data_IF_933875210853
#
_entry.id   IF_933875210853
#
_cell.length_a   1.000
_cell.length_b   1.000
_cell.length_c   1.000
_cell.angle_alpha   90.00
_cell.angle_beta   90.00
_cell.angle_gamma   90.00
#
_symmetry.space_group_name_H-M   'P 1'
#
loop_
_entity.id
_entity.type
_entity.pdbx_description
1 polymer ?
#
# COMPACT_ATOMS: atom_id res chain seq x y z
N UNK A 1 5.34 14.33 -7.63
CA UNK A 1 6.04 14.81 -5.65
C UNK A 1 7.53 14.40 -6.20
N UNK A 2 8.81 15.02 -5.85
CA UNK A 2 10.11 14.70 -5.92
C UNK A 2 10.05 12.87 -5.04
N UNK A 3 10.89 12.07 -4.80
CA UNK A 3 11.29 11.60 -3.83
C UNK A 3 11.24 11.74 -2.49
N UNK A 4 11.84 13.18 -1.67
CA UNK A 4 12.02 13.55 -1.11
C UNK A 4 10.93 14.36 0.02
N UNK A 5 9.97 14.33 -1.28
CA UNK A 5 8.84 15.36 -0.82
C UNK A 5 7.63 14.18 -0.22
N UNK A 6 8.00 12.67 -0.61
CA UNK A 6 7.15 11.52 -0.75
C UNK A 6 7.67 11.22 0.25
N UNK A 7 9.07 10.61 0.94
CA UNK A 7 9.70 10.02 1.81
C UNK A 7 9.55 10.95 3.51
N UNK A 8 9.60 12.46 2.51
CA UNK A 8 9.10 13.22 3.98
C UNK A 8 7.99 12.91 4.45
N UNK A 9 6.82 12.72 3.42
CA UNK A 9 5.55 12.31 3.96
C UNK A 9 4.94 11.14 4.85
N UNK A 10 5.96 9.97 4.26
CA UNK A 10 5.64 8.84 4.89
C UNK A 10 6.36 8.75 6.06
N UNK A 11 7.78 9.51 6.50
CA UNK A 11 8.00 9.79 7.54
C UNK A 11 7.30 10.58 8.62
N UNK A 12 6.05 11.46 7.90
CA UNK A 12 5.24 11.82 8.67
C UNK A 12 4.29 11.04 9.39
N UNK A 13 3.57 9.96 8.36
CA UNK A 13 2.60 9.37 8.50
C UNK A 13 3.38 8.15 9.58
N UNK A 14 4.31 7.72 9.41
CA UNK A 14 5.25 6.62 10.73
C UNK A 14 5.25 7.37 12.05
N UNK A 15 5.69 8.80 12.30
CA UNK A 15 5.54 9.46 13.23
C UNK A 15 4.51 10.13 13.99
N UNK A 16 3.39 9.96 12.77
CA UNK A 16 2.10 10.22 13.65
C UNK A 16 1.41 9.01 14.47
N UNK A 17 0.56 9.50 15.73
CA UNK A 17 -0.11 8.59 16.44
C UNK A 17 -1.47 8.25 15.54
N UNK A 18 -2.01 6.80 15.46
CA UNK A 18 -2.52 6.24 14.72
C UNK A 18 -3.34 5.05 15.62
N UNK A 19 -4.45 5.02 15.49
CA UNK A 19 -5.13 3.91 16.50
C UNK A 19 -4.71 2.47 16.19
N UNK A 20 -4.09 1.20 16.75
CA UNK A 20 -3.76 0.03 16.64
C UNK A 20 -5.29 -0.44 15.74
N UNK A 21 -5.01 -0.62 15.00
CA UNK A 21 -6.27 -1.22 14.18
C UNK A 21 -5.45 -2.57 13.30
N UNK A 22 -6.50 -3.53 13.03
CA UNK A 22 -6.24 -4.48 12.45
C UNK A 22 -6.95 -5.14 10.93
N UNK A 23 -6.37 -5.82 10.20
CA UNK A 23 -6.58 -6.06 8.65
C UNK A 23 -6.24 -5.89 7.55
N UNK A 24 -7.14 -5.79 6.56
CA UNK A 24 -5.63 -6.66 5.28
C UNK A 24 -5.44 -5.04 4.49
N UNK A 25 -4.49 -5.01 3.53
CA UNK A 25 -3.75 -4.17 2.57
C UNK A 25 -4.29 -5.04 1.42
N UNK A 26 -5.07 -4.65 0.94
CA UNK A 26 -5.21 -5.60 -0.47
C UNK A 26 -5.14 -5.04 -1.88
N UNK A 27 -4.72 -5.74 -2.93
CA UNK A 27 -4.66 -5.19 -4.47
C UNK A 27 -5.87 -6.05 -5.59
N UNK A 28 -6.18 -5.30 -6.39
CA UNK A 28 -6.63 -5.80 -7.33
C UNK A 28 -6.65 -4.92 -9.10
N UNK A 29 -6.63 -6.10 -10.14
CA UNK A 29 -6.90 -5.67 -11.07
C UNK A 29 -7.76 -5.01 -11.36
N UNK A 30 -8.00 -3.91 -11.97
CA UNK A 30 -9.09 -3.74 -13.06
C UNK A 30 -9.69 -4.23 -14.00
N UNK A 31 -10.98 -4.64 -14.20
CA UNK A 31 -11.51 -6.05 -15.29
C UNK A 31 -10.79 -5.82 -16.63
N UNK A 32 -11.17 -3.88 -16.90
CA UNK A 32 -11.07 -3.61 -17.83
C UNK A 32 -9.38 -3.78 -18.42
N UNK A 33 -8.54 -3.51 -17.05
CA UNK A 33 -7.33 -3.43 -17.94
C UNK A 33 -6.97 -5.22 -18.37
N UNK A 34 -7.38 -6.20 -17.44
CA UNK A 34 -7.36 -7.38 -18.47
C UNK A 34 -8.09 -7.55 -19.97
N UNK A 35 -8.84 -6.78 -20.44
CA UNK A 35 -9.37 -6.89 -21.79
C UNK A 35 -8.70 -6.73 -22.61
N UNK A 36 -8.06 -5.11 -22.20
CA UNK A 36 -6.93 -4.28 -23.18
C UNK A 36 -5.65 -5.10 -23.60
N UNK A 37 -4.85 -5.62 -22.49
CA UNK A 37 -3.75 -6.51 -22.53
C UNK A 37 -4.01 -8.09 -23.35
N UNK A 38 -5.10 -8.41 -23.75
CA UNK A 38 -5.38 -8.89 -24.73
C UNK A 38 -5.42 -8.88 -26.05
N UNK A 39 -6.01 -7.47 -26.58
CA UNK A 39 -5.94 -6.67 -27.45
C UNK A 39 -5.03 -5.89 -28.40
N UNK A 40 -4.27 -5.27 -27.36
CA UNK A 40 -3.52 -4.40 -27.90
C UNK A 40 -1.90 -4.92 -27.35
N UNK A 41 -0.71 -4.18 -28.64
CA UNK A 41 0.38 -4.75 -27.68
C UNK A 41 1.17 -3.76 -27.16
N UNK A 42 0.52 -3.56 -25.70
CA UNK A 42 1.35 -2.28 -24.62
C UNK A 42 2.07 -3.22 -23.49
N UNK A 43 3.12 -2.68 -23.50
CA UNK A 43 4.11 -3.29 -22.62
C UNK A 43 3.59 -4.48 -21.51
N UNK A 44 3.66 -5.39 -21.43
CA UNK A 44 2.61 -6.17 -20.82
C UNK A 44 3.21 -6.41 -19.30
N UNK A 45 4.04 -5.27 -18.50
CA UNK A 45 4.18 -5.96 -17.43
C UNK A 45 3.67 -4.93 -16.20
N UNK A 46 2.89 -3.76 -16.88
CA UNK A 46 2.16 -3.06 -15.97
C UNK A 46 0.65 -2.97 -15.58
N UNK A 47 -0.27 -3.11 -14.74
CA UNK A 47 -1.49 -3.24 -14.83
C UNK A 47 -1.97 -1.96 -14.01
N UNK A 48 -3.40 -1.83 -14.07
CA UNK A 48 -3.94 -0.50 -13.36
C UNK A 48 -4.17 -1.64 -12.34
N UNK A 49 -4.45 -1.44 -10.51
CA UNK A 49 -4.23 -2.18 -9.57
C UNK A 49 -5.08 -1.04 -8.59
N UNK A 50 -6.00 -1.14 -7.82
CA UNK A 50 -6.46 -0.67 -7.20
C UNK A 50 -6.02 -1.32 -5.49
N UNK A 51 -5.73 -0.01 -4.38
CA UNK A 51 -5.10 -0.85 -3.39
C UNK A 51 -5.80 0.29 -2.55
N UNK A 52 -6.64 -1.03 -1.52
CA UNK A 52 -7.39 -0.69 -0.46
C UNK A 52 -7.21 -1.60 0.72
N UNK A 53 -7.99 -0.80 1.88
CA UNK A 53 -7.99 -1.40 3.19
C UNK A 53 -9.11 -1.99 3.31
N UNK A 54 -9.45 -3.08 3.86
CA UNK A 54 -10.48 -3.60 4.69
C UNK A 54 -10.11 -4.57 6.32
N UNK A 55 -11.31 -4.99 7.13
CA UNK A 55 -10.91 -5.94 8.38
C UNK A 55 -11.41 -7.18 7.64
N UNK A 56 -12.06 -7.14 6.90
CA UNK A 56 -12.68 -7.98 6.21
C UNK A 56 -12.80 -7.73 4.32
N UNK A 57 -11.73 -8.03 3.71
CA UNK A 57 -11.41 -8.00 2.22
C UNK A 57 -12.35 -8.63 1.45
N UNK A 58 -12.96 -9.97 1.64
CA UNK A 58 -13.88 -10.55 0.65
C UNK A 58 -15.51 -9.84 0.97
N UNK A 59 -16.03 -9.41 2.32
CA UNK A 59 -17.14 -8.33 2.45
C UNK A 59 -16.29 -7.66 1.24
N UNK A 60 -15.88 -6.51 1.54
CA UNK A 60 -15.83 -5.60 0.26
C UNK A 60 -15.26 -5.48 -1.06
N UNK A 61 -14.57 -6.87 -1.77
CA UNK A 61 -14.85 -7.55 -2.95
C UNK A 61 -16.62 -7.73 -3.24
N UNK A 62 -17.37 -8.06 -2.22
CA UNK A 62 -18.72 -8.16 -2.69
C UNK A 62 -19.29 -6.98 -2.78
N UNK A 63 -19.17 -5.91 -2.04
CA UNK A 63 -19.41 -4.40 -2.27
C UNK A 63 -18.37 -3.95 -3.16
N UNK A 64 -17.97 -4.15 -3.71
CA UNK A 64 -17.07 -3.40 -5.54
C UNK A 64 -18.19 -4.68 -6.03
N UNK A 65 -18.32 -5.83 -6.15
CA UNK A 65 -19.47 -6.35 -7.22
C UNK A 65 -20.94 -5.85 -6.97
N UNK A 66 -21.49 -5.83 -5.79
CA UNK A 66 -22.82 -5.06 -5.99
C UNK A 66 -22.58 -3.85 -6.29
N UNK A 67 -21.96 -2.83 -6.18
CA UNK A 67 -21.91 -1.19 -6.39
C UNK A 67 -21.02 -1.03 -7.70
N UNK A 68 -20.05 -1.24 -7.24
CA UNK A 68 -19.37 -0.94 -8.86
C UNK A 68 -19.36 -2.07 -9.92
N UNK A 69 -20.31 -2.97 -10.22
CA UNK A 69 -20.81 -3.94 -11.07
C UNK A 69 -20.04 -4.37 -12.10
N UNK A 70 -18.37 -4.75 -10.94
CA UNK A 70 -17.43 -6.19 -11.52
C UNK A 70 -17.21 -7.02 -10.85
N UNK A 71 -16.61 -7.44 -11.31
CA UNK A 71 -15.68 -8.80 -10.32
C UNK A 71 -14.36 -8.37 -10.57
N UNK A 72 -13.78 -8.14 -9.13
CA UNK A 72 -12.23 -7.69 -8.68
C UNK A 72 -11.76 -8.82 -8.81
N UNK A 73 -10.44 -8.63 -9.65
CA UNK A 73 -9.26 -9.96 -9.62
C UNK A 73 -8.15 -9.54 -8.41
N UNK A 74 -8.27 -9.96 -7.21
CA UNK A 74 -7.88 -9.93 -6.19
C UNK A 74 -5.90 -10.98 -6.20
N UNK A 75 -5.26 -9.65 -6.66
CA UNK A 75 -3.55 -10.21 -6.52
C UNK A 75 -2.77 -10.24 -5.51
N UNK A 76 -3.70 -9.71 -4.55
CA UNK A 76 -2.68 -9.71 -3.40
C UNK A 76 -3.75 -9.39 -1.65
N UNK A 77 -3.97 -10.27 -0.82
CA UNK A 77 -4.30 -9.44 1.02
C UNK A 77 -3.52 -9.93 1.51
N UNK A 78 -2.68 -8.90 2.12
CA UNK A 78 -1.78 -9.14 3.62
C UNK A 78 -2.34 -8.66 4.66
N UNK A 79 -2.85 -9.52 5.37
CA UNK A 79 -2.70 -9.19 6.89
C UNK A 79 -1.73 -8.35 7.56
N UNK A 80 -2.18 -7.18 8.01
CA UNK A 80 -1.46 -5.90 8.33
C UNK A 80 -2.24 -5.36 9.98
N UNK A 81 -1.04 -5.16 10.63
CA UNK A 81 -1.00 -4.57 11.64
C UNK A 81 -0.81 -3.06 11.42
N UNK A 82 -1.82 -1.97 12.04
CA UNK A 82 -1.88 -0.66 11.94
C UNK A 82 -2.34 -0.69 10.11
N UNK A 83 -3.15 -1.69 9.31
CA UNK A 83 -3.46 -1.23 8.43
C UNK A 83 -4.08 -0.02 7.63
N UNK A 84 -4.65 0.92 8.56
CA UNK A 84 -5.09 2.17 7.93
C UNK A 84 -3.59 2.70 7.69
N UNK A 85 -2.94 2.82 8.74
CA UNK A 85 -1.26 3.67 8.28
C UNK A 85 -0.66 3.41 7.36
N UNK A 86 -0.90 2.07 6.92
CA UNK A 86 0.06 1.33 5.85
C UNK A 86 -0.24 1.78 4.71
N UNK A 87 -1.55 1.18 4.82
CA UNK A 87 -2.39 2.02 3.14
C UNK A 87 -2.02 3.45 2.41
N UNK A 88 -2.31 4.45 3.71
CA UNK A 88 -1.73 5.59 3.63
C UNK A 88 -0.14 5.63 3.01
N UNK A 89 0.63 5.48 4.00
CA UNK A 89 2.06 4.97 3.11
C UNK A 89 2.32 4.48 1.93
N UNK A 90 1.35 3.23 1.47
CA UNK A 90 1.69 3.11 0.15
C UNK A 90 0.69 3.40 -0.60
N UNK A 91 0.28 4.38 -0.63
CA UNK A 91 -0.21 5.12 -1.40
C UNK A 91 0.16 6.27 -1.87
N UNK A 92 0.83 6.79 -0.65
CA UNK A 92 2.11 8.56 -0.36
C UNK A 92 3.46 7.17 -1.26
N UNK A 93 3.67 6.20 -1.14
CA UNK A 93 4.98 5.31 -2.06
C UNK A 93 4.76 5.60 -3.70
N UNK A 94 3.61 4.98 -4.02
CA UNK A 94 2.91 5.04 -5.27
C UNK A 94 2.49 6.42 -5.65
N UNK A 95 2.63 7.70 -4.98
CA UNK A 95 1.60 8.69 -5.34
C UNK A 95 1.90 8.61 -7.09
N UNK A 96 3.58 8.92 -7.53
CA UNK A 96 3.24 9.51 -8.68
C UNK A 96 3.00 8.26 -9.95
N UNK A 97 2.72 6.95 -9.34
CA UNK A 97 1.88 6.02 -10.50
C UNK A 97 0.32 6.12 -10.40
N UNK A 98 -0.06 7.00 -9.33
CA UNK A 98 -1.24 7.03 -9.05
C UNK A 98 -2.66 7.72 -10.07
N UNK A 99 -3.61 7.19 -10.60
CA UNK A 99 -4.68 7.46 -11.28
C UNK A 99 -5.83 7.95 -10.42
N UNK A 100 -6.03 9.43 -10.66
CA UNK A 100 -6.83 9.88 -9.58
C UNK A 100 -8.33 10.21 -11.27
N UNK A 101 -8.65 10.20 -12.40
CA UNK A 101 -9.09 10.86 -13.05
C UNK A 101 -9.92 9.19 -13.66
N UNK A 102 -9.94 8.24 -13.33
CA UNK A 102 -10.53 6.94 -13.80
C UNK A 102 -11.81 6.67 -13.12
N UNK A 103 -12.59 7.20 -13.62
CA UNK A 103 -14.32 7.36 -13.33
C UNK A 103 -14.76 5.45 -12.89
N UNK A 104 -15.36 4.92 -12.17
CA UNK A 104 -15.95 4.31 -11.84
C UNK A 104 -16.78 3.59 -12.73
N UNK A 105 -16.65 2.94 -13.86
CA UNK A 105 -18.35 2.44 -15.44
C UNK A 105 -19.30 1.83 -14.33
N UNK A 106 -19.33 0.85 -13.42
CA UNK A 106 -20.52 0.79 -13.20
C UNK A 106 -20.99 1.63 -11.63
N UNK A 107 -20.65 2.64 -10.78
CA UNK A 107 -20.95 3.29 -9.82
C UNK A 107 -21.09 4.61 -9.82
N UNK A 108 -20.39 5.36 -11.03
CA UNK A 108 -20.29 6.34 -11.45
C UNK A 108 -19.82 7.45 -10.34
N UNK A 109 -18.59 7.26 -9.39
CA UNK A 109 -17.93 7.35 -8.15
C UNK A 109 -16.59 7.40 -8.84
N UNK A 110 -15.19 8.75 -8.83
CA UNK A 110 -13.88 8.60 -8.93
C UNK A 110 -13.36 7.95 -7.84
N UNK A 111 -12.68 6.47 -7.94
CA UNK A 111 -12.50 5.98 -6.65
C UNK A 111 -10.88 6.64 -6.83
N UNK A 112 -10.12 7.34 -5.85
CA UNK A 112 -8.68 7.55 -6.42
C UNK A 112 -8.02 6.61 -5.71
N UNK A 113 -7.82 5.28 -5.85
CA UNK A 113 -6.96 4.57 -5.52
C UNK A 113 -6.33 3.78 -6.64
N UNK A 114 -6.62 3.52 -7.44
CA UNK A 114 -6.08 3.31 -8.88
C UNK A 114 -4.31 3.40 -8.96
N UNK A 115 -3.71 2.81 -9.41
CA UNK A 115 -2.13 3.08 -9.85
C UNK A 115 -2.07 2.33 -10.86
N UNK A 116 -0.89 2.68 -11.91
CA UNK A 116 -0.80 1.90 -12.97
C UNK A 116 1.09 1.50 -12.70
N UNK A 117 1.40 -0.04 -12.21
CA UNK A 117 2.13 -0.52 -11.97
C UNK A 117 2.43 -1.71 -11.75
N UNK A 118 3.34 -2.83 -11.61
CA UNK A 118 3.50 -3.99 -11.89
C UNK A 118 2.86 -4.64 -10.21
N UNK A 119 1.92 -6.12 -10.62
CA UNK A 119 1.48 -6.44 -10.16
C UNK A 119 2.81 -6.63 -8.67
N UNK A 120 4.23 -7.52 -9.00
CA UNK A 120 5.20 -7.81 -8.42
C UNK A 120 5.77 -6.73 -7.47
N UNK A 121 5.82 -5.32 -7.88
CA UNK A 121 6.26 -4.34 -7.69
C UNK A 121 5.19 -3.79 -6.68
N UNK A 122 3.88 -3.87 -7.06
CA UNK A 122 2.96 -3.15 -6.25
C UNK A 122 3.09 -4.31 -4.39
N UNK A 123 3.08 -5.55 -4.70
CA UNK A 123 3.21 -6.46 -3.65
C UNK A 123 4.31 -6.77 -3.03
N UNK A 124 5.70 -6.31 -3.32
CA UNK A 124 6.69 -6.11 -3.05
C UNK A 124 6.55 -4.88 -1.68
N UNK A 125 6.16 -4.11 -2.24
CA UNK A 125 5.67 -3.02 -1.99
C UNK A 125 4.74 -3.07 -0.22
N UNK A 126 3.85 -3.44 -0.52
CA UNK A 126 3.17 -3.99 0.48
C UNK A 126 3.64 -5.15 1.55
N UNK A 127 4.11 -6.05 0.68
CA UNK A 127 4.82 -6.86 1.70
C UNK A 127 5.95 -6.40 2.30
N UNK A 128 6.83 -5.63 2.05
CA UNK A 128 7.74 -4.65 2.43
C UNK A 128 6.86 -4.16 3.93
N UNK A 129 6.24 -2.98 3.82
CA UNK A 129 5.27 -2.32 5.00
C UNK A 129 5.10 -2.95 5.94
N UNK A 130 4.37 -4.62 5.40
CA UNK A 130 4.03 -6.33 6.33
C UNK A 130 4.74 -6.84 7.10
N UNK A 131 6.22 -6.78 6.34
CA UNK A 131 7.44 -6.92 7.41
C UNK A 131 7.46 -5.80 8.66
N UNK A 132 7.35 -4.61 8.31
CA UNK A 132 7.24 -3.60 9.32
C UNK A 132 6.89 -3.85 9.95
N UNK A 133 5.36 -3.77 9.72
CA UNK A 133 4.43 -4.01 10.85
C UNK A 133 4.29 -5.35 11.79
N UNK A 134 5.01 -6.22 11.46
CA UNK A 134 5.16 -7.53 12.21
C UNK A 134 6.46 -7.66 12.96
N UNK A 135 6.91 -6.27 13.17
CA UNK A 135 7.77 -6.09 13.76
C UNK A 135 7.48 -5.34 15.10
N UNK A 136 5.92 -5.48 14.93
CA UNK A 136 5.29 -4.20 16.03
C UNK A 136 6.16 -3.12 16.69
N UNK A 137 6.09 -2.26 15.30
CA UNK A 137 6.89 -1.10 15.72
C UNK A 137 6.44 0.46 16.46
N UNK A 138 4.96 -0.20 17.09
CA UNK A 138 4.16 1.02 17.66
C UNK A 138 4.12 0.60 19.57
N UNK A 139 3.85 1.29 20.25
CA UNK A 139 3.50 1.42 21.44
C UNK A 139 1.85 1.40 21.56
N UNK A 140 1.34 1.05 22.78
CA UNK A 140 -0.26 1.16 23.28
C UNK A 140 -0.91 2.03 22.61
N UNK A 141 0.02 3.23 22.66
CA UNK A 141 -0.30 4.50 22.22
C UNK A 141 -0.55 5.19 20.71
N UNK A 142 0.10 3.82 20.31
CA UNK A 142 0.26 4.07 18.78
C UNK A 142 1.35 4.83 18.04
N UNK A 143 2.16 5.50 18.97
CA UNK A 143 3.47 6.02 18.85
C UNK A 143 4.98 5.48 18.25
N UNK A 144 5.15 5.47 17.38
CA UNK A 144 6.66 5.30 16.95
C UNK A 144 7.55 4.62 18.32
N UNK A 145 8.42 2.93 18.24
CA UNK A 145 9.27 3.26 19.63
C UNK A 145 10.63 3.85 19.42
N UNK A 146 11.12 4.14 20.13
CA UNK A 146 12.01 4.70 20.47
C UNK A 146 13.40 4.22 19.43
N UNK A 147 13.38 2.51 19.28
CA UNK A 147 14.80 2.18 18.60
C UNK A 147 14.08 2.65 16.76
N UNK A 148 13.00 2.09 16.65
CA UNK A 148 12.18 2.54 15.53
C UNK A 148 12.32 3.88 14.85
N UNK A 149 12.39 4.97 16.11
CA UNK A 149 12.59 6.39 15.65
C UNK A 149 14.13 7.05 14.83
N UNK A 150 14.87 6.39 15.94
CA UNK A 150 16.06 6.80 15.90
C UNK A 150 16.25 6.46 14.68
N UNK A 151 16.32 4.87 14.02
CA UNK A 151 16.45 4.16 12.57
C UNK A 151 15.68 5.52 11.49
N UNK A 152 14.43 6.02 12.13
CA UNK A 152 14.15 6.92 10.97
C UNK A 152 14.60 8.27 10.90
N UNK A 153 15.06 8.48 12.12
CA UNK A 153 16.10 9.68 11.66
C UNK A 153 17.25 9.80 11.09
N UNK A 154 17.68 8.73 11.11
CA UNK A 154 19.08 8.26 10.29
C UNK A 154 18.50 8.25 8.75
N UNK A 155 17.71 8.25 8.19
CA UNK A 155 17.42 7.96 6.72
C UNK A 155 17.36 9.01 6.11
N UNK A 156 18.50 8.75 5.03
CA UNK A 156 18.29 9.56 3.54
C UNK A 156 17.16 9.84 2.66
N UNK A 157 16.67 11.10 3.12
CA UNK A 157 15.23 11.30 2.54
C UNK A 157 15.27 11.29 0.61
N UNK A 158 16.51 11.49 0.54
CA UNK A 158 16.68 11.90 -1.11
C UNK A 158 16.76 10.38 -2.09
N UNK A 159 17.42 9.18 -1.15
CA UNK A 159 17.16 8.07 -1.65
C UNK A 159 15.60 7.38 -1.73
N UNK A 160 15.43 6.85 -2.84
CA UNK A 160 14.73 6.15 -3.42
C UNK A 160 14.66 4.88 -2.28
N UNK A 161 15.27 4.19 -2.18
CA UNK A 161 15.53 2.80 -1.63
C UNK A 161 15.42 3.11 -0.11
N UNK A 162 15.14 3.84 0.62
CA UNK A 162 15.49 4.53 1.82
C UNK A 162 14.58 3.39 3.01
N UNK A 163 13.46 3.27 2.36
CA UNK A 163 12.66 2.22 3.16
C UNK A 163 12.91 0.97 3.03
N UNK A 164 13.10 0.09 2.13
CA UNK A 164 14.02 -1.36 1.85
C UNK A 164 15.07 -1.25 3.16
N UNK A 165 16.18 -0.56 3.27
CA UNK A 165 17.37 -0.46 4.39
C UNK A 165 16.74 0.08 5.57
N UNK A 166 15.76 0.82 5.73
CA UNK A 166 14.76 0.84 7.04
C UNK A 166 14.48 -0.35 7.60
N UNK A 167 14.06 -1.48 7.11
CA UNK A 167 12.95 -2.11 6.96
C UNK A 167 13.97 -3.53 7.09
N UNK A 168 14.77 -3.82 6.81
CA UNK A 168 16.16 -5.05 6.07
C UNK A 168 17.25 -5.14 7.20
N UNK A 169 17.33 -3.36 7.36
CA UNK A 169 18.10 -3.02 8.60
C UNK A 169 18.27 -4.31 10.29
N UNK A 170 16.70 -4.35 10.33
CA UNK A 170 16.52 -5.20 11.86
C UNK A 170 16.71 -6.38 11.65
N UNK A 171 17.45 -7.31 12.73
CA UNK A 171 17.55 -8.27 12.68
C UNK A 171 16.56 -9.29 13.08
N UNK A 172 16.29 -10.33 12.68
CA UNK A 172 14.78 -11.22 12.50
C UNK A 172 15.64 -11.53 13.99
N UNK A 173 16.19 -11.86 14.86
CA UNK A 173 16.77 -12.23 16.11
C UNK A 173 16.47 -11.71 17.28
N UNK A 174 15.62 -11.20 18.00
CA UNK A 174 15.56 -10.96 18.95
C UNK A 174 14.36 -12.11 19.53
N UNK A 175 14.57 -12.80 20.66
CA UNK A 175 13.42 -13.41 21.28
C UNK A 175 12.59 -12.66 22.46
N UNK A 176 11.43 -13.25 22.33
CA UNK A 176 10.19 -12.78 23.58
C UNK A 176 11.29 -12.88 24.73
#
# INVERSE_FOLDING_TARGET
MSTSEINEGIKRLLLGKSPTTEGYVYGFIHPSDMIFQTSAGSNPETHLIKIGRSIDYERRMREFIRKCKYVPHVVFAHFMHHHFRIELVVHLQLHNARLRDVGCTGCGAKHEEWFRVNVADAERIVSLWQSFTSCRPYDDHGGLLPMWRERLEAIDMDDADCWEHFIRGYPLHHPR
#
